data_IF_616691855222
#
_entry.id   IF_616691855222
#
_cell.length_a   1.000
_cell.length_b   1.000
_cell.length_c   1.000
_cell.angle_alpha   90.00
_cell.angle_beta   90.00
_cell.angle_gamma   90.00
#
_symmetry.space_group_name_H-M   'P 1'
#
loop_
_entity.id
_entity.type
_entity.pdbx_description
1 polymer ?
#
# COMPACT_ATOMS: atom_id res chain seq x y z
N UNK A 1 90.79 -0.75 -40.36
CA UNK A 1 91.84 0.17 -40.08
C UNK A 1 91.18 1.13 -39.38
N UNK A 2 91.94 1.27 -38.20
CA UNK A 2 91.58 2.80 -37.18
C UNK A 2 90.77 3.72 -37.06
N UNK A 3 90.13 3.36 -35.97
CA UNK A 3 89.76 4.73 -34.47
C UNK A 3 89.44 5.88 -35.39
N UNK A 4 88.54 6.62 -34.50
CA UNK A 4 88.84 7.30 -33.76
C UNK A 4 87.35 7.55 -32.92
N UNK A 5 87.31 7.89 -31.35
CA UNK A 5 86.31 8.79 -31.05
C UNK A 5 86.46 10.02 -30.84
N UNK A 6 85.33 11.14 -30.65
CA UNK A 6 85.52 11.57 -29.65
C UNK A 6 83.81 11.74 -29.41
N UNK A 7 83.80 12.36 -27.93
CA UNK A 7 82.72 12.60 -26.92
C UNK A 7 82.63 14.18 -27.28
N UNK A 8 80.92 14.71 -27.21
CA UNK A 8 81.02 15.98 -26.02
C UNK A 8 79.47 16.42 -26.12
N UNK A 9 78.90 15.95 -25.00
CA UNK A 9 78.12 17.28 -24.37
C UNK A 9 76.43 17.27 -24.67
N UNK A 10 75.57 16.94 -24.15
CA UNK A 10 74.29 17.59 -23.62
C UNK A 10 73.44 18.64 -24.02
N UNK A 11 72.28 18.56 -24.55
CA UNK A 11 71.54 19.62 -25.08
C UNK A 11 70.05 18.73 -25.06
N UNK A 12 69.53 19.32 -23.66
CA UNK A 12 68.17 18.93 -22.95
C UNK A 12 67.08 19.92 -24.11
N UNK A 13 66.33 19.34 -24.48
CA UNK A 13 65.29 19.75 -25.76
C UNK A 13 64.11 18.73 -25.55
N UNK A 14 62.98 19.13 -24.49
CA UNK A 14 61.94 18.75 -23.72
C UNK A 14 61.00 18.81 -24.79
N UNK A 15 60.32 17.87 -25.83
CA UNK A 15 59.33 18.08 -26.39
C UNK A 15 58.48 17.90 -26.06
N UNK A 16 57.39 18.83 -25.73
CA UNK A 16 55.63 18.62 -24.95
C UNK A 16 54.79 18.02 -25.95
N UNK A 17 54.79 16.92 -25.34
CA UNK A 17 53.74 15.96 -26.22
C UNK A 17 52.41 16.67 -25.65
N UNK A 18 51.77 17.38 -26.42
CA UNK A 18 50.19 17.85 -26.23
C UNK A 18 49.58 16.35 -26.59
N UNK A 19 49.24 15.37 -25.60
CA UNK A 19 48.17 14.57 -25.37
C UNK A 19 46.75 15.24 -25.44
N UNK A 20 46.18 15.30 -26.66
CA UNK A 20 45.06 15.64 -27.21
C UNK A 20 44.10 14.18 -26.07
N UNK A 21 43.55 14.26 -25.22
CA UNK A 21 42.29 13.14 -24.52
C UNK A 21 41.23 13.76 -25.04
N UNK A 22 40.98 12.81 -26.14
CA UNK A 22 39.78 12.58 -26.51
C UNK A 22 38.91 12.13 -25.51
N UNK A 23 37.61 12.91 -25.07
CA UNK A 23 36.82 12.55 -24.08
C UNK A 23 35.63 12.17 -25.20
N UNK A 24 35.49 10.40 -25.01
CA UNK A 24 34.32 10.37 -25.06
C UNK A 24 33.43 10.23 -24.28
N UNK A 25 31.77 10.54 -24.49
CA UNK A 25 30.71 10.69 -23.37
C UNK A 25 30.50 9.34 -23.39
N UNK A 26 30.32 8.99 -22.11
CA UNK A 26 29.77 8.01 -21.69
C UNK A 26 30.42 6.33 -21.20
N UNK A 27 30.60 6.63 -20.28
CA UNK A 27 31.29 6.08 -18.75
C UNK A 27 31.09 6.48 -17.58
N UNK A 28 30.70 6.91 -17.14
CA UNK A 28 30.37 7.15 -15.40
C UNK A 28 31.46 6.25 -14.78
N UNK A 29 32.15 6.88 -14.62
CA UNK A 29 33.12 6.57 -13.11
C UNK A 29 32.60 6.43 -11.88
N UNK A 30 33.13 5.28 -11.18
CA UNK A 30 32.94 4.62 -9.82
C UNK A 30 32.28 5.83 -8.88
N UNK A 31 33.82 6.33 -9.10
CA UNK A 31 33.15 7.76 -8.06
C UNK A 31 32.15 8.41 -8.43
N UNK A 32 31.38 8.64 -9.59
CA UNK A 32 30.17 9.64 -9.49
C UNK A 32 28.99 8.53 -9.37
N UNK A 33 29.01 7.66 -9.35
CA UNK A 33 27.80 6.96 -8.83
C UNK A 33 27.00 7.23 -7.84
N UNK A 34 28.14 7.28 -6.43
CA UNK A 34 28.57 7.28 -5.18
C UNK A 34 28.45 8.99 -5.39
N UNK A 35 28.46 9.97 -5.30
CA UNK A 35 28.53 11.25 -5.97
C UNK A 35 27.03 11.44 -6.08
N UNK A 36 26.39 10.55 -6.93
CA UNK A 36 24.90 10.70 -6.93
C UNK A 36 24.12 10.56 -6.12
N UNK A 37 24.49 9.19 -5.64
CA UNK A 37 23.92 8.59 -4.84
C UNK A 37 24.02 9.41 -3.14
N UNK A 38 25.13 10.02 -2.89
CA UNK A 38 24.78 10.74 -1.42
C UNK A 38 24.28 11.91 -2.02
N UNK A 39 24.14 12.95 -2.93
CA UNK A 39 23.18 13.86 -3.49
C UNK A 39 22.14 13.78 -3.19
N UNK A 40 21.28 12.42 -3.93
CA UNK A 40 20.12 11.84 -3.52
C UNK A 40 19.47 11.81 -2.23
N UNK A 41 20.27 11.61 -1.13
CA UNK A 41 19.62 11.17 0.18
C UNK A 41 20.32 12.52 0.63
N UNK A 42 20.92 13.25 0.25
CA UNK A 42 20.86 14.87 1.30
C UNK A 42 19.99 15.30 0.62
N UNK A 43 19.21 15.12 -0.62
CA UNK A 43 18.18 16.30 -1.21
C UNK A 43 16.86 15.15 -0.75
N UNK A 44 16.64 14.22 0.05
CA UNK A 44 15.55 13.15 -0.07
C UNK A 44 15.43 14.15 1.64
N UNK A 45 16.51 13.87 2.54
CA UNK A 45 16.61 14.32 3.81
C UNK A 45 16.35 15.20 4.05
N UNK A 46 16.85 17.01 3.57
CA UNK A 46 16.78 18.31 3.76
C UNK A 46 15.66 18.71 2.63
N UNK A 47 15.29 17.85 1.62
CA UNK A 47 14.72 19.07 0.69
C UNK A 47 13.15 18.93 0.13
N UNK A 48 13.76 17.21 -0.15
CA UNK A 48 12.38 16.88 -0.36
C UNK A 48 11.08 17.14 -0.17
N UNK A 49 11.26 17.10 1.73
CA UNK A 49 10.26 17.28 2.43
C UNK A 49 8.84 18.39 2.49
N UNK A 50 10.03 19.86 1.61
CA UNK A 50 9.00 20.99 1.60
C UNK A 50 9.07 21.09 -0.30
N UNK A 51 9.81 20.58 -1.15
CA UNK A 51 9.82 20.75 -2.29
C UNK A 51 9.47 19.50 -2.94
N UNK A 52 8.89 19.26 -2.93
CA UNK A 52 7.57 18.04 -3.78
C UNK A 52 6.42 18.09 -4.42
N UNK A 53 5.98 17.18 -5.32
CA UNK A 53 4.63 17.64 -5.81
C UNK A 53 3.42 17.78 -5.56
N UNK A 54 3.50 17.97 -3.23
CA UNK A 54 2.21 18.59 -2.83
C UNK A 54 2.59 19.63 -2.21
N UNK A 55 4.31 20.15 -1.91
CA UNK A 55 4.20 20.98 -1.48
C UNK A 55 5.53 21.77 -2.86
N UNK A 56 5.09 22.57 -3.03
CA UNK A 56 6.09 23.25 -3.88
C UNK A 56 6.63 24.74 -3.68
N UNK A 57 7.05 25.15 -1.76
CA UNK A 57 7.69 26.17 -1.93
C UNK A 57 8.80 27.09 -2.93
N UNK A 58 8.14 28.28 -3.33
CA UNK A 58 8.99 28.61 -3.85
C UNK A 58 9.01 28.33 -5.26
N UNK A 59 7.41 27.46 -5.72
CA UNK A 59 6.94 26.43 -7.14
C UNK A 59 8.22 25.63 -7.31
N UNK A 60 8.98 25.48 -6.52
CA UNK A 60 10.08 24.34 -6.76
C UNK A 60 9.75 22.90 -6.63
N UNK A 61 10.09 22.10 -7.22
CA UNK A 61 9.98 20.66 -6.98
C UNK A 61 11.13 19.99 -7.79
N UNK A 62 11.64 19.24 -6.40
CA UNK A 62 12.69 18.35 -6.71
C UNK A 62 12.98 16.94 -6.43
N UNK A 63 11.66 16.31 -6.79
CA UNK A 63 11.42 14.89 -7.18
C UNK A 63 12.11 14.17 -8.76
N UNK A 64 12.01 15.44 -9.30
CA UNK A 64 12.96 14.69 -10.74
C UNK A 64 13.76 15.74 -11.09
N UNK A 65 14.19 14.91 -12.33
CA UNK A 65 15.57 16.12 -12.27
C UNK A 65 14.87 17.24 -13.34
N UNK A 66 14.27 16.28 -14.73
CA UNK A 66 13.61 18.19 -15.39
C UNK A 66 13.11 18.60 -14.94
N UNK A 67 12.26 18.69 -13.32
CA UNK A 67 11.43 19.64 -12.73
C UNK A 67 12.57 20.73 -12.05
N UNK A 68 13.66 19.94 -11.32
CA UNK A 68 14.92 20.99 -10.48
C UNK A 68 15.55 21.65 -11.84
N UNK A 69 15.98 21.15 -12.91
CA UNK A 69 16.36 21.93 -14.27
C UNK A 69 15.42 23.18 -14.67
N UNK A 70 14.16 22.81 -14.26
CA UNK A 70 12.96 24.02 -15.13
C UNK A 70 13.60 24.80 -13.41
N UNK A 71 13.45 24.56 -12.56
CA UNK A 71 13.57 25.54 -11.25
C UNK A 71 12.25 25.68 -10.64
N UNK A 72 12.13 26.49 -10.15
CA UNK A 72 10.73 27.19 -9.59
C UNK A 72 10.71 28.80 -9.52
N UNK A 73 9.53 29.45 -9.39
CA UNK A 73 9.19 31.08 -9.56
C UNK A 73 10.74 32.11 -10.17
N UNK A 74 11.17 31.74 -9.19
CA UNK A 74 12.49 32.37 -9.92
C UNK A 74 13.94 31.63 -10.85
N UNK A 75 13.51 31.07 -11.17
CA UNK A 75 13.79 29.74 -12.55
C UNK A 75 15.00 28.65 -12.28
N UNK A 76 15.89 28.21 -12.32
CA UNK A 76 16.63 26.46 -12.37
C UNK A 76 17.41 26.85 -11.32
N UNK A 77 17.23 25.82 -10.72
CA UNK A 77 17.84 25.50 -9.18
C UNK A 77 18.91 25.15 -9.04
N UNK A 78 19.04 24.39 -10.23
CA UNK A 78 20.77 23.71 -10.63
C UNK A 78 21.46 23.90 -11.85
N UNK A 79 22.18 23.78 -12.13
CA UNK A 79 22.93 23.91 -14.02
C UNK A 79 23.82 22.56 -14.21
N UNK A 80 23.99 21.32 -14.76
CA UNK A 80 24.67 20.89 -14.50
C UNK A 80 26.11 21.16 -14.95
N UNK A 81 26.97 20.69 -14.22
CA UNK A 81 28.76 20.83 -14.85
C UNK A 81 28.83 22.50 -14.15
N UNK A 82 27.95 23.40 -13.25
CA UNK A 82 28.17 24.48 -12.66
C UNK A 82 27.25 24.52 -11.22
N UNK A 83 28.31 24.15 -10.75
CA UNK A 83 27.67 23.92 -8.91
C UNK A 83 27.74 25.43 -8.74
N UNK A 84 28.89 26.90 -8.75
CA UNK A 84 28.60 27.76 -8.59
C UNK A 84 28.11 28.49 -9.05
N UNK A 85 27.17 28.44 -9.99
CA UNK A 85 25.91 29.32 -10.52
C UNK A 85 24.67 28.77 -9.75
N UNK A 86 24.73 27.38 -9.54
CA UNK A 86 23.44 26.64 -9.22
C UNK A 86 22.83 27.45 -7.79
N UNK A 87 21.65 27.80 -8.34
CA UNK A 87 20.88 28.21 -6.87
C UNK A 87 20.91 27.61 -5.81
N UNK A 88 20.57 26.32 -5.70
CA UNK A 88 20.63 25.57 -4.87
C UNK A 88 21.54 25.60 -3.82
N UNK A 89 22.79 25.45 -4.18
CA UNK A 89 24.22 26.04 -3.77
C UNK A 89 24.34 27.31 -3.00
N UNK A 90 23.99 28.02 -3.86
CA UNK A 90 23.80 29.97 -3.53
C UNK A 90 23.14 29.57 -2.18
N UNK A 91 21.79 29.08 -2.02
CA UNK A 91 20.48 28.99 -0.80
C UNK A 91 20.66 28.31 0.19
N UNK A 92 21.98 27.40 0.05
CA UNK A 92 22.61 26.35 1.39
C UNK A 92 23.75 26.89 2.03
N UNK A 93 24.60 28.61 1.34
CA UNK A 93 25.43 29.26 2.47
C UNK A 93 24.92 29.83 3.49
N UNK A 94 25.34 30.00 4.43
CA UNK A 94 24.77 30.61 5.96
C UNK A 94 24.15 31.81 5.63
N UNK A 95 24.44 32.94 5.28
CA UNK A 95 24.39 34.16 4.98
C UNK A 95 23.19 34.32 3.75
N UNK A 96 22.57 33.20 2.70
CA UNK A 96 21.81 33.67 1.80
C UNK A 96 20.36 33.84 2.79
N UNK A 97 19.74 34.55 1.49
CA UNK A 97 18.16 34.71 2.11
C UNK A 97 17.25 34.56 0.89
N UNK A 98 16.70 33.62 0.94
CA UNK A 98 16.26 32.85 2.04
C UNK A 98 17.11 32.00 1.86
N UNK A 99 17.53 31.59 3.39
CA UNK A 99 18.56 29.95 3.87
C UNK A 99 17.39 29.24 3.51
N UNK A 100 18.61 27.99 3.05
CA UNK A 100 17.74 26.58 3.09
C UNK A 100 18.75 25.19 3.34
N UNK A 101 18.06 24.68 4.48
CA UNK A 101 16.99 24.11 4.87
C UNK A 101 16.76 25.56 6.29
N UNK A 102 15.60 25.78 6.29
CA UNK A 102 15.05 27.06 7.14
C UNK A 102 15.59 27.13 8.58
N UNK A 103 15.52 25.51 8.74
CA UNK A 103 15.50 25.22 10.25
C UNK A 103 17.07 24.51 10.63
N UNK A 104 17.75 24.22 9.63
CA UNK A 104 19.09 23.76 9.75
C UNK A 104 20.18 23.95 8.66
N UNK A 105 21.11 24.59 9.03
CA UNK A 105 22.52 24.29 8.32
C UNK A 105 23.20 22.85 7.62
N UNK A 106 23.39 22.96 6.54
CA UNK A 106 23.93 21.69 5.98
C UNK A 106 25.66 22.81 6.22
N UNK A 107 26.63 21.21 6.66
CA UNK A 107 27.24 21.48 6.69
C UNK A 107 28.35 21.21 5.44
N UNK A 108 30.01 22.14 5.50
CA UNK A 108 30.80 22.15 4.44
C UNK A 108 30.90 20.78 3.59
N UNK A 109 30.85 19.94 4.33
CA UNK A 109 30.81 18.42 3.34
C UNK A 109 29.64 18.24 2.84
N UNK A 110 28.48 18.30 3.44
CA UNK A 110 27.70 18.03 2.90
C UNK A 110 26.81 19.05 1.46
N UNK A 111 27.06 20.36 2.26
CA UNK A 111 27.56 21.33 0.59
C UNK A 111 28.47 21.02 -0.52
N UNK A 112 29.57 20.51 -0.08
CA UNK A 112 30.45 20.08 -1.17
C UNK A 112 30.02 19.14 -1.91
N UNK A 113 29.58 18.16 -1.34
CA UNK A 113 28.96 16.83 -1.89
C UNK A 113 27.99 17.07 -3.00
N UNK A 114 27.09 18.22 -2.76
CA UNK A 114 26.25 18.98 -3.63
C UNK A 114 26.81 18.91 -4.74
N UNK A 115 27.75 19.96 -4.45
CA UNK A 115 28.68 20.56 -5.49
C UNK A 115 29.07 19.83 -6.43
N UNK A 116 30.04 18.64 -6.08
CA UNK A 116 30.57 17.59 -6.79
C UNK A 116 29.76 16.94 -7.82
N UNK A 117 28.42 16.59 -7.23
CA UNK A 117 27.14 15.85 -8.11
C UNK A 117 26.79 16.89 -9.02
N UNK A 118 26.82 18.13 -8.47
CA UNK A 118 25.90 19.04 -9.79
C UNK A 118 27.03 19.28 -10.95
N UNK A 119 28.65 19.52 -10.65
CA UNK A 119 29.91 19.83 -11.40
C UNK A 119 29.77 18.41 -12.21
N UNK A 120 29.58 16.98 -11.41
CA UNK A 120 29.67 16.13 -12.41
C UNK A 120 28.35 15.68 -13.54
N UNK A 121 27.77 16.77 -13.56
CA UNK A 121 26.38 16.59 -14.35
C UNK A 121 24.96 16.28 -13.61
N UNK A 122 24.69 16.32 -12.63
CA UNK A 122 23.64 15.82 -11.43
C UNK A 122 23.39 15.06 -12.26
N UNK A 123 23.62 13.66 -12.31
CA UNK A 123 22.97 12.71 -12.76
C UNK A 123 21.92 12.37 -11.46
N UNK A 124 20.78 11.87 -11.46
CA UNK A 124 19.50 11.42 -10.93
C UNK A 124 19.10 10.40 -10.73
N UNK A 125 19.28 9.68 -9.33
CA UNK A 125 18.61 8.87 -9.12
C UNK A 125 17.42 8.57 -8.38
N UNK A 126 16.20 8.49 -9.01
CA UNK A 126 15.13 8.53 -8.71
C UNK A 126 14.79 7.36 -7.18
N UNK A 127 15.16 6.48 -7.54
CA UNK A 127 14.95 4.90 -6.43
C UNK A 127 15.78 5.60 -4.89
N UNK A 128 16.98 6.20 -4.76
CA UNK A 128 17.58 7.30 -3.91
C UNK A 128 16.85 8.20 -3.34
N UNK A 129 15.79 8.63 -3.87
CA UNK A 129 14.75 9.89 -3.56
C UNK A 129 13.35 9.20 -2.86
N UNK A 130 13.23 7.99 -3.12
CA UNK A 130 12.35 7.26 -1.76
C UNK A 130 12.65 7.17 -0.26
N UNK A 131 11.65 8.44 0.23
CA UNK A 131 12.07 8.50 1.59
C UNK A 131 12.14 6.83 2.62
N UNK A 132 12.54 5.63 1.91
CA UNK A 132 12.12 4.42 2.59
C UNK A 132 11.65 5.18 4.51
N UNK A 133 10.49 4.48 4.66
CA UNK A 133 10.21 4.78 6.03
C UNK A 133 10.93 4.29 6.76
N UNK A 134 11.95 4.73 7.86
CA UNK A 134 12.49 3.52 8.79
C UNK A 134 11.94 2.75 9.26
N UNK A 135 12.13 1.41 8.50
CA UNK A 135 11.86 0.26 8.83
C UNK A 135 11.82 -0.15 10.27
N UNK A 136 10.50 -0.14 10.74
CA UNK A 136 10.35 -0.34 12.48
C UNK A 136 10.85 -1.74 12.26
N UNK A 137 11.80 -2.13 12.95
CA UNK A 137 11.90 -3.67 13.27
C UNK A 137 10.84 -4.32 13.63
N UNK A 138 9.61 -5.38 13.40
CA UNK A 138 8.98 -5.64 14.10
C UNK A 138 9.09 -6.35 15.20
N UNK A 139 10.76 -7.26 15.27
CA UNK A 139 11.29 -7.01 16.86
C UNK A 139 10.94 -6.40 18.03
N UNK A 140 11.32 -4.45 17.02
CA UNK A 140 10.74 -3.86 18.31
C UNK A 140 9.66 -3.42 18.56
N UNK A 141 8.44 -4.22 17.83
CA UNK A 141 7.03 -3.68 18.57
C UNK A 141 6.83 -4.29 19.60
N UNK A 142 6.10 -3.02 20.36
CA UNK A 142 5.62 -3.89 21.49
C UNK A 142 4.26 -4.45 21.70
N UNK A 143 4.28 -5.17 22.57
CA UNK A 143 2.77 -6.16 22.51
C UNK A 143 1.42 -5.02 22.77
N UNK A 144 0.41 -5.75 22.19
CA UNK A 144 -1.13 -5.21 21.92
C UNK A 144 -1.12 -4.42 23.39
N UNK A 145 -1.82 -3.37 23.60
CA UNK A 145 -2.37 -2.84 24.84
C UNK A 145 -3.73 -4.23 25.77
N UNK A 146 -2.86 -4.69 27.04
CA UNK A 146 -4.31 -5.53 27.43
C UNK A 146 -5.38 -5.65 27.28
N UNK A 147 -6.27 -6.48 27.02
CA UNK A 147 -7.78 -6.07 26.57
C UNK A 147 -8.46 -5.30 25.45
N UNK A 148 -7.22 -4.56 24.51
CA UNK A 148 -7.80 -4.46 23.29
C UNK A 148 -7.45 -4.85 22.25
N UNK A 149 -8.48 -5.57 21.46
CA UNK A 149 -8.42 -6.57 20.87
C UNK A 149 -9.98 -6.43 19.26
N UNK A 150 -9.29 -5.68 18.77
CA UNK A 150 -10.51 -5.14 17.77
C UNK A 150 -10.77 -6.43 16.62
N UNK A 151 -11.58 -6.22 15.95
CA UNK A 151 -11.33 -7.78 14.97
C UNK A 151 -11.83 -6.43 13.61
N UNK A 152 -10.51 -6.59 13.07
CA UNK A 152 -10.32 -5.72 11.70
C UNK A 152 -11.08 -6.83 10.66
N UNK A 153 -10.61 -8.01 10.28
CA UNK A 153 -10.94 -8.92 9.76
C UNK A 153 -11.72 -10.63 9.95
N UNK A 154 -12.76 -10.12 9.37
CA UNK A 154 -13.49 -12.02 9.25
C UNK A 154 -13.33 -12.85 7.73
N UNK A 155 -13.60 -13.89 7.94
CA UNK A 155 -13.81 -14.55 6.45
C UNK A 155 -14.21 -15.89 7.09
N UNK A 156 -15.53 -15.90 5.49
CA UNK A 156 -16.10 -17.45 5.68
C UNK A 156 -15.52 -18.11 4.79
N UNK A 157 -15.35 -19.42 5.24
CA UNK A 157 -14.58 -20.70 4.29
C UNK A 157 -15.67 -21.12 3.31
N UNK A 158 -15.40 -20.75 1.70
CA UNK A 158 -16.29 -21.13 0.84
C UNK A 158 -17.34 -22.21 0.48
N UNK A 159 -17.22 -22.79 1.70
CA UNK A 159 -18.59 -23.93 2.13
C UNK A 159 -19.30 -23.44 2.97
N UNK A 160 -19.13 -22.16 3.58
CA UNK A 160 -19.72 -21.18 4.57
C UNK A 160 -19.81 -22.20 5.85
N UNK A 161 -19.08 -23.13 6.17
CA UNK A 161 -18.67 -24.18 7.48
C UNK A 161 -18.17 -23.18 8.62
N UNK A 162 -16.69 -22.89 8.08
CA UNK A 162 -16.15 -21.94 9.55
C UNK A 162 -15.85 -20.93 8.82
N UNK A 163 -15.84 -19.85 10.34
CA UNK A 163 -15.90 -18.52 10.62
C UNK A 163 -14.41 -18.22 10.97
N UNK A 164 -13.19 -17.51 10.01
CA UNK A 164 -11.88 -17.03 10.62
C UNK A 164 -12.42 -15.98 11.22
N UNK A 165 -11.66 -15.24 12.06
CA UNK A 165 -12.21 -14.15 12.78
C UNK A 165 -10.34 -13.52 13.78
N UNK A 166 -10.13 -12.51 13.44
CA UNK A 166 -9.07 -11.77 14.02
C UNK A 166 -8.94 -11.13 15.03
N UNK A 167 -9.06 -11.86 16.01
CA UNK A 167 -9.21 -11.47 17.29
C UNK A 167 -7.26 -10.35 18.22
N UNK A 168 -7.74 -9.08 17.95
CA UNK A 168 -5.87 -8.37 17.69
C UNK A 168 -4.51 -9.07 17.03
N UNK A 169 -4.32 -9.61 17.15
CA UNK A 169 -3.29 -10.74 16.92
C UNK A 169 -2.98 -12.01 16.63
N UNK A 170 -4.62 -12.51 17.31
CA UNK A 170 -4.69 -13.93 17.10
C UNK A 170 -5.72 -14.57 16.40
N UNK A 171 -5.94 -15.21 15.45
CA UNK A 171 -6.94 -15.83 14.72
C UNK A 171 -7.78 -16.64 15.89
N UNK A 172 -8.81 -16.86 15.53
CA UNK A 172 -9.71 -17.78 16.12
C UNK A 172 -10.34 -18.48 14.93
N UNK A 173 -10.39 -19.87 14.75
CA UNK A 173 -11.62 -20.35 13.20
C UNK A 173 -12.44 -21.47 14.21
N UNK A 174 -13.92 -20.80 14.02
CA UNK A 174 -15.42 -21.21 14.32
C UNK A 174 -15.84 -22.20 13.38
N UNK A 175 -16.69 -23.04 13.98
CA UNK A 175 -17.60 -23.74 13.03
C UNK A 175 -19.12 -23.00 13.25
N UNK A 176 -19.43 -22.67 12.26
CA UNK A 176 -20.93 -22.01 11.79
C UNK A 176 -21.60 -22.14 12.18
N UNK A 177 -22.05 -23.56 12.58
CA UNK A 177 -23.28 -24.50 12.82
C UNK A 177 -22.98 -24.86 14.52
N UNK A 178 -22.04 -25.20 14.88
CA UNK A 178 -21.48 -24.83 16.39
C UNK A 178 -21.73 -23.43 16.83
N UNK A 179 -22.92 -23.52 18.26
CA UNK A 179 -22.93 -22.35 18.71
C UNK A 179 -22.24 -22.14 19.87
N UNK A 180 -21.92 -23.05 20.60
CA UNK A 180 -21.31 -23.03 22.36
C UNK A 180 -20.09 -23.94 22.16
N UNK A 181 -19.59 -23.93 21.29
CA UNK A 181 -18.03 -24.39 21.14
C UNK A 181 -16.76 -24.19 21.08
N UNK A 182 -15.78 -24.50 22.07
CA UNK A 182 -15.13 -23.92 21.63
C UNK A 182 -13.88 -23.48 19.80
N UNK A 183 -13.14 -22.55 19.55
CA UNK A 183 -12.32 -22.63 18.48
C UNK A 183 -12.21 -23.83 17.73
N UNK A 184 -12.28 -24.00 16.74
CA UNK A 184 -11.69 -25.24 15.73
C UNK A 184 -10.24 -25.24 16.07
N UNK A 185 -10.01 -23.56 15.57
CA UNK A 185 -8.32 -23.76 16.24
C UNK A 185 -8.04 -22.26 16.61
N UNK A 186 -6.64 -21.64 17.42
CA UNK A 186 -6.01 -20.78 17.71
C UNK A 186 -4.89 -20.28 16.83
N UNK A 187 -5.03 -19.67 15.72
CA UNK A 187 -3.81 -19.05 14.99
C UNK A 187 -2.60 -17.82 15.97
N UNK A 188 -1.83 -18.50 16.11
CA UNK A 188 -0.53 -17.01 16.42
C UNK A 188 0.22 -17.14 15.77
N UNK A 189 1.11 -15.85 15.93
CA UNK A 189 2.90 -15.28 14.85
C UNK A 189 1.99 -14.08 14.93
N UNK A 190 1.37 -13.21 14.42
CA UNK A 190 1.53 -12.03 14.65
C UNK A 190 1.51 -10.89 15.88
N UNK A 191 2.49 -9.79 15.62
CA UNK A 191 2.89 -9.44 16.85
C UNK A 191 2.09 -7.86 16.71
N UNK A 192 1.39 -7.37 15.64
CA UNK A 192 0.17 -6.86 15.54
C UNK A 192 -1.01 -7.44 15.35
N UNK A 193 -2.10 -6.29 14.99
CA UNK A 193 -3.65 -6.72 14.90
C UNK A 193 -3.52 -7.18 13.59
N UNK A 194 -4.25 -8.66 13.02
CA UNK A 194 -4.49 -8.87 11.77
C UNK A 194 -5.65 -8.19 11.17
N UNK A 195 -5.47 -7.74 9.63
CA UNK A 195 -5.98 -6.43 9.09
C UNK A 195 -6.83 -7.56 7.67
N UNK A 196 -6.26 -8.34 7.75
CA UNK A 196 -6.95 -9.32 6.98
C UNK A 196 -7.00 -10.11 7.26
N UNK A 197 -8.21 -11.05 6.15
CA UNK A 197 -8.19 -12.65 6.28
C UNK A 197 -8.77 -13.21 4.88
N UNK A 198 -7.97 -14.07 4.25
CA UNK A 198 -8.77 -14.61 3.00
C UNK A 198 -8.94 -16.05 3.27
N UNK A 199 -9.90 -16.86 2.26
CA UNK A 199 -9.69 -18.01 2.34
C UNK A 199 -9.63 -18.49 0.80
N UNK A 200 -8.45 -19.45 0.52
CA UNK A 200 -8.66 -20.25 -0.77
C UNK A 200 -9.87 -21.01 -1.43
N UNK A 201 -9.95 -20.45 -2.95
CA UNK A 201 -10.91 -21.21 -3.10
C UNK A 201 -11.86 -22.56 -3.15
N UNK A 202 -10.19 -23.24 -3.04
CA UNK A 202 -10.20 -24.62 -3.36
C UNK A 202 -10.48 -25.14 -1.15
N UNK A 203 -10.60 -23.87 -0.26
CA UNK A 203 -10.87 -24.06 1.07
C UNK A 203 -9.81 -24.93 1.80
N UNK A 204 -8.41 -24.95 0.86
CA UNK A 204 -7.22 -26.11 1.39
C UNK A 204 -6.34 -24.80 2.23
N UNK A 205 -6.19 -23.58 2.32
CA UNK A 205 -5.42 -22.63 2.35
C UNK A 205 -6.33 -21.67 3.30
N UNK A 206 -5.92 -21.16 4.51
CA UNK A 206 -6.52 -19.58 4.91
C UNK A 206 -4.92 -18.43 5.14
N UNK A 207 -5.05 -17.48 4.55
CA UNK A 207 -4.07 -15.81 4.49
C UNK A 207 -4.43 -15.29 5.88
N UNK A 208 -3.85 -14.84 6.66
CA UNK A 208 -3.96 -13.67 7.50
C UNK A 208 -2.83 -12.96 7.36
N UNK A 209 -3.14 -11.47 7.38
CA UNK A 209 -2.46 -10.36 7.20
C UNK A 209 -2.54 -9.33 8.10
N UNK A 210 -1.43 -9.09 8.71
CA UNK A 210 -1.08 -7.98 9.69
C UNK A 210 0.36 -6.83 9.22
N UNK A 211 0.81 -6.49 10.26
CA UNK A 211 1.98 -5.86 9.73
C UNK A 211 3.35 -6.31 9.51
N UNK A 212 3.32 -5.93 8.17
CA UNK A 212 4.31 -6.28 7.29
C UNK A 212 4.78 -7.92 7.26
N UNK A 213 3.55 -8.97 7.17
CA UNK A 213 3.17 -9.91 6.97
C UNK A 213 2.13 -10.58 7.00
N UNK A 214 2.38 -11.88 5.85
CA UNK A 214 1.06 -12.68 5.74
C UNK A 214 1.49 -14.61 6.10
N UNK A 215 0.87 -14.60 6.99
CA UNK A 215 0.96 -16.18 7.68
C UNK A 215 -0.14 -17.03 6.95
N UNK A 216 0.15 -17.97 6.13
CA UNK A 216 -0.64 -19.10 5.47
C UNK A 216 -0.58 -20.89 6.36
N UNK A 217 -1.93 -20.71 6.11
CA UNK A 217 -2.32 -21.99 7.89
C UNK A 217 -2.54 -22.83 6.46
N UNK A 218 -2.56 -24.78 6.54
CA UNK A 218 -3.11 -25.53 6.04
C UNK A 218 -4.51 -25.56 6.93
N UNK A 219 -5.84 -25.83 6.06
CA UNK A 219 -7.12 -25.54 7.24
C UNK A 219 -6.93 -27.22 6.96
N UNK A 220 -6.73 -28.02 6.95
CA UNK A 220 -6.98 -29.74 7.44
C UNK A 220 -6.53 -30.09 8.65
N UNK A 221 -5.27 -29.14 8.91
CA UNK A 221 -4.82 -29.78 10.33
C UNK A 221 -4.20 -27.83 11.21
N UNK A 222 -4.11 -27.03 10.68
CA UNK A 222 -3.57 -26.05 10.87
C UNK A 222 -2.65 -25.66 11.29
N UNK A 223 -1.60 -25.97 10.97
CA UNK A 223 -0.34 -26.39 10.62
C UNK A 223 0.37 -24.75 9.63
N UNK A 224 1.15 -24.21 10.12
CA UNK A 224 1.88 -23.54 9.36
C UNK A 224 2.04 -23.79 7.97
N UNK A 225 1.43 -23.19 6.44
CA UNK A 225 2.06 -23.68 5.45
C UNK A 225 2.90 -22.64 5.03
N UNK A 226 3.07 -21.56 5.75
CA UNK A 226 4.24 -20.84 5.46
C UNK A 226 4.51 -19.43 6.03
N UNK A 227 5.49 -18.10 5.14
CA UNK A 227 5.05 -16.89 5.50
C UNK A 227 5.68 -16.30 4.11
N UNK A 228 4.99 -15.12 4.17
CA UNK A 228 5.61 -13.93 3.28
C UNK A 228 5.46 -12.71 4.17
N UNK A 229 7.24 -12.16 4.23
CA UNK A 229 7.73 -11.44 5.13
C UNK A 229 7.79 -10.11 4.12
N UNK A 230 8.73 -9.07 4.53
CA UNK A 230 8.65 -7.59 4.40
C UNK A 230 8.12 -7.01 3.60
N UNK A 231 6.52 -7.27 3.76
CA UNK A 231 5.45 -6.21 2.86
C UNK A 231 5.92 -4.90 3.60
N UNK A 232 5.96 -3.98 2.93
CA UNK A 232 6.04 -2.11 2.89
C UNK A 232 5.36 -2.24 4.51
N UNK A 233 3.74 -2.74 4.53
CA UNK A 233 3.41 -1.90 6.08
C UNK A 233 2.47 -2.57 6.38
N UNK A 234 1.33 -2.32 6.72
CA UNK A 234 -0.03 -3.43 6.79
C UNK A 234 -0.75 -3.77 5.48
N UNK A 235 -0.79 -5.10 5.92
CA UNK A 235 -1.71 -5.45 5.19
C UNK A 235 -3.20 -5.59 4.99
N UNK A 236 -3.59 -4.23 4.70
CA UNK A 236 -4.75 -4.20 4.82
C UNK A 236 -6.11 -5.03 4.05
N UNK A 237 -5.80 -5.26 2.96
CA UNK A 237 -6.59 -6.58 2.08
C UNK A 237 -5.92 -7.58 1.22
N UNK A 238 -6.78 -8.59 1.32
CA UNK A 238 -5.92 -9.46 0.57
C UNK A 238 -7.29 -10.44 -0.37
N UNK A 239 -6.76 -10.96 -1.37
CA UNK A 239 -7.57 -12.29 -1.78
C UNK A 239 -6.64 -12.88 -2.77
N UNK A 240 -7.01 -14.68 -2.68
CA UNK A 240 -7.01 -15.65 -3.61
C UNK A 240 -7.53 -15.29 -4.90
N UNK A 241 -6.78 -16.02 -6.06
CA UNK A 241 -7.12 -15.78 -7.38
C UNK A 241 -8.33 -17.51 -7.57
N UNK A 242 -9.42 -17.25 -8.36
CA UNK A 242 -10.42 -18.18 -8.26
C UNK A 242 -9.88 -19.58 -8.74
N UNK A 243 -8.84 -19.93 -9.38
CA UNK A 243 -7.72 -21.32 -9.32
C UNK A 243 -7.15 -21.09 -7.85
N UNK A 244 -7.43 -20.43 -6.62
CA UNK A 244 -6.47 -20.70 -5.67
C UNK A 244 -4.77 -20.82 -5.47
N UNK A 245 -4.23 -20.67 -6.91
CA UNK A 245 -2.95 -20.55 -7.09
C UNK A 245 -1.78 -19.52 -6.71
N UNK A 246 -2.75 -18.26 -6.68
CA UNK A 246 -2.04 -17.22 -6.10
C UNK A 246 -2.65 -16.12 -5.38
N UNK A 247 -1.87 -15.12 -4.54
CA UNK A 247 -2.99 -14.90 -2.99
C UNK A 247 -2.41 -13.08 -3.83
N UNK A 248 -3.16 -12.24 -4.09
CA UNK A 248 -3.20 -11.08 -3.76
C UNK A 248 -3.23 -10.21 -2.63
N UNK A 249 -2.35 -9.27 -2.37
CA UNK A 249 -2.09 -8.88 -1.21
C UNK A 249 -2.17 -6.79 -1.70
N UNK A 250 -2.89 -6.56 -0.68
CA UNK A 250 -2.73 -4.82 -0.53
C UNK A 250 -1.90 -4.36 0.56
N UNK A 251 -0.56 -3.85 0.51
CA UNK A 251 -0.31 -3.41 1.45
C UNK A 251 0.79 -2.00 1.45
N UNK A 252 0.41 -1.12 3.13
CA UNK A 252 0.68 0.22 2.86
C UNK A 252 1.85 0.29 3.91
N UNK A 253 2.64 1.60 4.03
CA UNK A 253 3.91 2.44 4.83
C UNK A 253 2.96 3.21 4.92
N UNK A 254 2.92 3.81 6.16
CA UNK A 254 2.24 5.53 6.74
C UNK A 254 3.71 6.06 5.79
N UNK A 255 2.44 7.27 4.63
CA UNK A 255 2.88 8.18 4.40
C UNK A 255 3.39 7.88 2.66
N UNK A 256 3.64 6.45 2.15
CA UNK A 256 3.79 6.09 1.17
C UNK A 256 2.50 5.70 0.37
N UNK A 257 2.82 5.67 -1.40
CA UNK A 257 2.07 4.85 -2.02
C UNK A 257 1.69 3.59 -1.56
N UNK A 258 -0.12 2.83 -1.96
CA UNK A 258 0.02 1.82 -1.64
C UNK A 258 0.28 0.53 -3.01
N UNK A 259 0.85 -0.33 -2.24
CA UNK A 259 1.21 -1.51 -3.13
C UNK A 259 0.43 -2.92 -3.47
N UNK A 260 0.45 -3.19 -4.75
CA UNK A 260 -0.32 -4.47 -4.74
C UNK A 260 0.86 -4.94 -5.14
N UNK A 261 0.46 -6.35 -4.79
CA UNK A 261 1.14 -7.71 -4.88
C UNK A 261 0.70 -8.74 -5.07
N UNK A 262 1.10 -9.85 -6.02
CA UNK A 262 0.82 -11.25 -6.52
C UNK A 262 1.87 -11.95 -6.33
N UNK A 263 1.50 -13.14 -5.27
CA UNK A 263 2.33 -14.19 -4.75
C UNK A 263 1.88 -15.54 -5.29
N UNK A 264 2.49 -16.17 -6.00
CA UNK A 264 2.73 -17.31 -6.09
C UNK A 264 2.16 -18.23 -4.29
N UNK A 265 1.16 -19.52 -4.51
CA UNK A 265 0.99 -20.01 -2.99
C UNK A 265 1.65 -21.17 -2.86
N UNK A 266 2.21 -22.26 -3.83
CA UNK A 266 2.80 -23.23 -4.08
C UNK A 266 4.65 -22.88 -3.51
N UNK A 267 4.95 -21.88 -3.69
CA UNK A 267 6.27 -21.15 -3.32
C UNK A 267 6.34 -20.10 -2.82
N UNK A 268 5.60 -19.47 -2.32
CA UNK A 268 5.21 -17.76 -1.98
C UNK A 268 6.17 -16.59 -2.55
N UNK A 269 6.59 -16.91 -3.79
CA UNK A 269 7.40 -16.28 -4.27
C UNK A 269 6.65 -15.13 -5.20
N UNK A 270 7.06 -14.12 -4.76
CA UNK A 270 6.43 -12.74 -5.49
C UNK A 270 6.43 -12.64 -6.82
N UNK A 271 5.02 -12.52 -7.48
CA UNK A 271 5.38 -13.06 -9.10
C UNK A 271 5.39 -11.36 -9.94
N UNK A 272 4.58 -10.68 -9.01
CA UNK A 272 4.72 -8.63 -9.81
C UNK A 272 4.31 -8.17 -8.31
N UNK A 273 4.53 -7.00 -8.34
CA UNK A 273 4.23 -5.67 -7.28
C UNK A 273 3.69 -4.59 -8.50
N UNK A 274 3.17 -3.66 -8.05
CA UNK A 274 3.18 -2.52 -8.50
C UNK A 274 1.93 -1.64 -7.49
N UNK A 275 2.44 0.06 -7.82
CA UNK A 275 1.67 0.81 -7.02
C UNK A 275 0.21 1.29 -7.35
N UNK A 276 -0.19 1.01 -6.45
CA UNK A 276 -1.94 0.85 -6.67
C UNK A 276 -2.24 2.39 -6.77
N UNK A 277 -2.04 2.91 -5.49
CA UNK A 277 -2.86 4.42 -4.90
C UNK A 277 -1.74 5.20 -4.62
N UNK A 278 -1.99 6.23 -4.57
CA UNK A 278 -0.96 7.53 -4.19
C UNK A 278 -0.92 7.65 -2.12
N UNK A 279 -1.79 6.59 -2.10
CA UNK A 279 -1.86 6.43 -0.64
C UNK A 279 -2.40 5.08 -0.12
N UNK A 280 -2.99 5.18 1.25
CA UNK A 280 -3.21 3.74 1.85
C UNK A 280 -4.57 3.21 0.78
N UNK A 281 -3.97 1.58 0.38
CA UNK A 281 -5.38 0.92 -0.47
C UNK A 281 -6.26 0.18 0.97
N UNK A 282 -7.60 0.75 0.84
CA UNK A 282 -8.27 0.54 2.33
C UNK A 282 -8.90 -1.33 1.95
N UNK A 283 -8.92 -1.69 0.52
CA UNK A 283 -9.91 -2.75 -0.24
C UNK A 283 -9.65 -3.23 -1.60
N UNK A 284 -9.68 -4.90 -2.01
CA UNK A 284 -9.27 -4.69 -2.50
C UNK A 284 -10.87 -6.12 -3.44
N UNK A 285 -11.05 -6.23 -4.27
CA UNK A 285 -11.80 -7.10 -5.06
C UNK A 285 -11.69 -7.70 -6.07
N UNK A 286 -11.54 -8.94 -6.18
CA UNK A 286 -10.90 -9.62 -7.48
C UNK A 286 -12.77 -9.69 -8.18
N UNK A 287 -12.87 -9.38 -9.67
CA UNK A 287 -14.30 -9.69 -10.06
C UNK A 287 -14.39 -11.23 -10.43
N UNK A 288 -15.31 -11.82 -10.49
CA UNK A 288 -16.07 -13.02 -10.93
C UNK A 288 -15.27 -13.45 -12.45
N UNK A 289 -14.56 -12.75 -12.89
CA UNK A 289 -13.92 -13.37 -14.67
C UNK A 289 -12.60 -13.67 -13.96
N UNK A 290 -12.45 -13.14 -12.84
CA UNK A 290 -10.99 -13.93 -12.33
C UNK A 290 -9.83 -12.81 -12.80
N UNK A 291 -9.88 -12.01 -13.64
CA UNK A 291 -8.50 -11.45 -14.60
C UNK A 291 -8.51 -10.19 -14.06
N UNK A 292 -9.81 -9.09 -13.65
CA UNK A 292 -10.13 -7.56 -13.32
C UNK A 292 -9.77 -7.67 -11.89
N UNK A 293 -8.75 -6.40 -11.64
CA UNK A 293 -8.61 -6.37 -9.64
C UNK A 293 -9.48 -4.81 -9.64
N UNK A 294 -10.29 -4.71 -8.74
CA UNK A 294 -10.62 -3.63 -8.43
C UNK A 294 -9.77 -3.04 -6.74
N UNK A 295 -9.71 -2.32 -7.02
CA UNK A 295 -8.76 -1.72 -6.16
C UNK A 295 -9.40 -0.03 -4.92
N UNK A 296 -9.42 -0.11 -3.72
CA UNK A 296 -10.27 1.29 -3.42
C UNK A 296 -8.90 1.96 -2.20
N UNK A 297 -8.94 3.06 -2.49
CA UNK A 297 -7.64 4.37 -1.69
C UNK A 297 -8.41 5.15 -1.22
N UNK A 298 -7.31 5.64 -0.14
CA UNK A 298 -7.22 7.02 0.43
C UNK A 298 -7.54 8.36 -0.45
N UNK A 299 -7.19 7.92 -1.71
CA UNK A 299 -6.91 8.96 -2.52
C UNK A 299 -8.25 9.18 -3.76
N UNK A 300 -9.59 8.59 -2.79
CA UNK A 300 -11.12 8.88 -3.34
C UNK A 300 -11.33 8.39 -4.64
N UNK A 301 -10.63 7.15 -5.09
CA UNK A 301 -10.67 6.37 -6.33
C UNK A 301 -10.73 4.94 -6.12
N UNK A 302 -11.30 4.42 -7.40
CA UNK A 302 -11.36 2.77 -7.21
C UNK A 302 -10.67 3.32 -8.28
N UNK A 303 -9.71 1.47 -8.82
CA UNK A 303 -8.56 1.54 -9.51
C UNK A 303 -8.89 0.07 -10.09
N UNK A 304 -8.82 0.16 -11.15
CA UNK A 304 -8.96 -1.51 -12.06
C UNK A 304 -7.79 -1.62 -12.78
N UNK A 305 -7.55 -3.02 -12.62
CA UNK A 305 -5.96 -3.64 -12.92
C UNK A 305 -6.42 -4.77 -13.85
N UNK A 306 -5.69 -5.15 -14.61
CA UNK A 306 -5.49 -6.59 -15.05
C UNK A 306 -4.75 -7.18 -13.93
N UNK A 307 -4.91 -8.21 -13.84
CA UNK A 307 -4.53 -9.40 -13.00
C UNK A 307 -3.50 -9.98 -13.69
N UNK A 308 -2.90 -10.45 -14.98
CA UNK A 308 -2.18 -10.99 -15.81
C UNK A 308 -0.77 -10.09 -15.77
N UNK A 309 -1.30 -8.33 -16.23
CA UNK A 309 0.30 -8.21 -16.40
C UNK A 309 0.36 -7.10 -14.87
N UNK A 310 -0.80 -6.65 -14.24
CA UNK A 310 -0.51 -5.56 -13.51
C UNK A 310 -0.77 -4.45 -13.67
N UNK A 311 -1.27 -4.09 -15.82
CA UNK A 311 -1.64 -2.88 -15.82
C UNK A 311 -2.66 -2.08 -15.41
N UNK A 312 -2.67 -0.58 -15.47
CA UNK A 312 -3.65 -0.26 -15.19
C UNK A 312 -4.96 -0.33 -16.30
N UNK A 313 -6.14 -0.45 -16.05
CA UNK A 313 -7.35 -0.47 -16.79
C UNK A 313 -8.11 0.84 -16.95
N UNK A 314 -8.46 1.09 -15.76
CA UNK A 314 -8.92 2.31 -15.80
C UNK A 314 -9.25 2.98 -14.55
N UNK A 315 -9.59 4.05 -13.86
CA UNK A 315 -9.99 4.48 -12.43
C UNK A 315 -11.38 5.42 -12.91
N UNK A 316 -11.90 5.82 -11.33
CA UNK A 316 -13.00 6.20 -11.29
C UNK A 316 -12.97 6.94 -9.89
N UNK A 317 -13.39 8.23 -9.70
CA UNK A 317 -13.14 9.14 -8.69
C UNK A 317 -14.62 8.92 -8.07
N UNK A 318 -14.95 7.78 -7.13
CA UNK A 318 -15.78 6.85 -6.57
C UNK A 318 -16.56 7.88 -5.73
N UNK A 319 -15.49 8.33 -4.48
CA UNK A 319 -16.25 9.69 -3.62
C UNK A 319 -15.95 10.52 -3.22
N UNK A 320 -16.06 11.50 -2.62
CA UNK A 320 -15.65 12.52 -2.16
C UNK A 320 -14.85 12.13 -0.86
N UNK A 321 -14.66 11.35 -0.21
CA UNK A 321 -13.52 10.98 0.15
C UNK A 321 -12.96 9.68 0.25
N UNK A 322 -11.67 9.09 1.31
CA UNK A 322 -11.50 7.65 1.14
C UNK A 322 -12.58 6.73 0.57
N UNK A 323 -12.21 5.87 -0.13
CA UNK A 323 -12.95 4.37 -0.57
C UNK A 323 -12.33 3.43 0.54
N UNK A 324 -13.56 3.25 1.19
CA UNK A 324 -13.57 1.46 2.37
C UNK A 324 -13.20 0.18 2.32
N UNK A 325 -14.71 0.19 1.18
CA UNK A 325 -14.83 -0.76 1.09
C UNK A 325 -15.66 -1.02 -0.26
N UNK A 326 -15.30 -2.86 -1.18
CA UNK A 326 -14.93 -2.74 -2.35
C UNK A 326 -16.18 -4.23 -2.31
N UNK A 327 -17.38 -4.39 -3.29
CA UNK A 327 -17.54 -5.96 -3.24
C UNK A 327 -18.91 -6.17 -5.11
N UNK A 328 -18.31 -7.12 -5.44
CA UNK A 328 -18.53 -7.08 -6.67
C UNK A 328 -19.98 -7.80 -6.57
N UNK A 329 -20.74 -7.35 -7.53
CA UNK A 329 -22.20 -8.70 -7.31
C UNK A 329 -21.47 -9.98 -8.38
N UNK A 330 -22.17 -11.15 -7.53
CA UNK A 330 -21.31 -12.34 -7.78
C UNK A 330 -22.15 -13.10 -9.52
N UNK A 331 -22.45 -11.84 -10.27
CA UNK A 331 -22.83 -12.07 -11.63
C UNK A 331 -21.87 -11.42 -12.33
N UNK A 332 -20.62 -10.77 -11.74
CA UNK A 332 -19.89 -9.27 -12.27
C UNK A 332 -19.91 -7.88 -12.53
N UNK A 333 -21.69 -7.98 -12.82
CA UNK A 333 -22.35 -6.86 -13.62
C UNK A 333 -22.26 -5.31 -13.12
N UNK A 334 -22.04 -5.44 -11.72
CA UNK A 334 -22.24 -4.33 -11.04
C UNK A 334 -21.01 -4.44 -9.50
N UNK A 335 -20.32 -2.95 -9.47
CA UNK A 335 -19.58 -2.89 -8.22
C UNK A 335 -19.69 -2.39 -7.41
N UNK A 336 -20.18 -2.64 -5.82
CA UNK A 336 -20.45 -1.88 -4.61
C UNK A 336 -19.28 -0.95 -4.03
N UNK A 337 -18.90 -0.12 -4.01
CA UNK A 337 -18.40 0.99 -3.22
C UNK A 337 -18.84 1.70 -1.91
N UNK A 338 -18.01 1.51 -0.78
CA UNK A 338 -18.38 2.40 0.75
C UNK A 338 -17.11 3.14 0.84
N UNK A 339 -17.79 4.33 1.57
CA UNK A 339 -16.38 5.44 1.72
C UNK A 339 -16.95 6.02 3.09
N UNK A 340 -15.91 6.91 3.16
CA UNK A 340 -15.94 7.59 4.60
C UNK A 340 -17.25 9.09 4.52
N UNK A 341 -17.97 9.15 2.97
CA UNK A 341 -18.13 10.26 2.78
C UNK A 341 -19.94 9.65 3.09
N UNK A 342 -19.93 8.86 3.68
CA UNK A 342 -21.39 7.91 4.12
C UNK A 342 -22.31 7.28 3.37
N UNK A 343 -21.94 7.02 2.18
CA UNK A 343 -22.38 7.10 0.98
C UNK A 343 -22.36 5.67 0.44
N UNK A 344 -23.14 4.71 -0.25
CA UNK A 344 -22.77 3.47 -0.89
C UNK A 344 -23.02 3.62 -2.41
N UNK A 345 -22.29 3.65 -3.17
CA UNK A 345 -22.50 3.48 -4.39
C UNK A 345 -22.38 2.30 -5.62
N UNK A 346 -23.42 2.50 -6.67
CA UNK A 346 -23.10 1.26 -7.46
C UNK A 346 -22.93 1.44 -8.55
N UNK A 347 -21.71 1.29 -9.01
CA UNK A 347 -21.57 0.95 -10.44
C UNK A 347 -21.46 -0.01 -11.86
N UNK A 348 -21.65 0.31 -12.52
CA UNK A 348 -21.61 -0.55 -13.77
C UNK A 348 -20.36 -1.03 -13.65
N UNK A 349 -20.54 -2.45 -14.26
CA UNK A 349 -18.68 -2.98 -14.07
C UNK A 349 -18.10 -2.42 -15.96
N UNK A 350 -18.99 -2.23 -16.56
CA UNK A 350 -18.80 -1.99 -17.86
C UNK A 350 -18.80 -1.05 -18.76
N UNK A 351 -19.41 -0.07 -18.37
CA UNK A 351 -19.53 1.02 -18.56
C UNK A 351 -18.98 2.44 -17.73
N UNK A 352 -18.90 1.63 -16.46
CA UNK A 352 -17.50 2.48 -15.11
C UNK A 352 -18.97 3.64 -14.73
N UNK A 353 -20.20 3.53 -15.07
CA UNK A 353 -21.38 4.94 -14.96
C UNK A 353 -21.60 4.33 -13.38
N UNK A 354 -21.85 5.37 -12.92
CA UNK A 354 -22.71 5.33 -11.45
C UNK A 354 -24.17 5.45 -11.69
N UNK A 355 -24.36 4.14 -11.05
CA UNK A 355 -26.04 3.55 -11.68
C UNK A 355 -27.02 3.89 -10.06
N UNK A 356 -26.32 3.82 -9.51
CA UNK A 356 -27.52 4.20 -7.99
C UNK A 356 -26.08 4.60 -7.13
N UNK A 357 -27.07 5.25 -6.17
CA UNK A 357 -26.26 6.23 -4.95
C UNK A 357 -27.29 5.71 -3.76
N UNK A 358 -26.83 4.86 -2.99
CA UNK A 358 -27.26 5.13 -1.31
C UNK A 358 -27.47 5.73 -0.13
N UNK A 359 -28.01 6.40 0.39
CA UNK A 359 -28.11 7.60 1.46
C UNK A 359 -28.08 7.57 2.82
N UNK A 360 -27.62 8.00 3.17
CA UNK A 360 -28.86 7.97 4.71
C UNK A 360 -28.07 6.71 5.92
N UNK A 361 -26.67 6.08 5.58
CA UNK A 361 -25.64 5.93 6.51
C UNK A 361 -25.41 7.06 7.77
N UNK A 362 -25.42 6.64 8.76
CA UNK A 362 -24.83 7.93 9.77
C UNK A 362 -23.53 8.46 10.33
N UNK A 363 -23.15 6.88 9.84
CA UNK A 363 -21.53 6.55 10.01
C UNK A 363 -21.08 6.18 8.46
N UNK A 364 -19.72 6.23 8.89
CA UNK A 364 -18.64 5.73 7.33
C UNK A 364 -19.05 3.95 7.31
N UNK A 365 -19.18 3.64 5.54
CA UNK A 365 -19.33 2.20 5.28
C UNK A 365 -18.36 1.71 5.10
N UNK A 366 -18.20 0.99 6.21
CA UNK A 366 -16.27 0.13 6.29
C UNK A 366 -16.31 -0.86 5.65
N UNK A 367 -17.96 -1.73 5.76
CA UNK A 367 -17.49 -3.11 5.04
C UNK A 367 -18.83 -3.65 3.96
N UNK A 368 -18.87 -3.87 3.33
CA UNK A 368 -19.34 -4.75 2.35
C UNK A 368 -19.46 -6.04 1.75
N UNK A 369 -20.90 -6.92 1.75
CA UNK A 369 -21.21 -8.24 1.48
C UNK A 369 -22.03 -7.87 0.47
N UNK A 370 -21.76 -8.86 -0.79
CA UNK A 370 -22.82 -9.00 -1.38
C UNK A 370 -23.20 -10.44 -1.81
N UNK A 371 -23.87 -11.30 -1.12
CA UNK A 371 -24.37 -13.09 -1.05
C UNK A 371 -24.81 -13.28 -2.67
N UNK A 372 -24.11 -14.27 -2.90
CA UNK A 372 -24.01 -15.04 -4.19
C UNK A 372 -25.64 -15.12 -4.43
N UNK A 373 -26.19 -15.70 -3.60
CA UNK A 373 -27.92 -16.10 -4.05
C UNK A 373 -28.77 -14.92 -3.62
N UNK A 374 -28.68 -13.99 -3.53
CA UNK A 374 -28.78 -13.03 -3.26
C UNK A 374 -28.83 -11.18 -3.87
N UNK A 375 -29.74 -10.77 -4.63
CA UNK A 375 -30.05 -9.46 -5.04
C UNK A 375 -29.52 -8.36 -4.01
N UNK A 376 -29.49 -7.86 -2.77
CA UNK A 376 -29.41 -7.54 -2.17
C UNK A 376 -28.27 -7.29 -1.42
N UNK A 377 -27.61 -6.10 -1.05
CA UNK A 377 -26.43 -6.31 -0.68
C UNK A 377 -26.71 -5.70 1.26
N UNK A 378 -25.61 -6.18 1.93
CA UNK A 378 -25.20 -5.96 3.08
C UNK A 378 -24.14 -5.09 3.17
N UNK A 379 -24.31 -3.93 4.27
CA UNK A 379 -23.04 -2.95 4.65
C UNK A 379 -22.81 -2.95 5.85
N UNK A 380 -22.09 -2.69 6.74
CA UNK A 380 -21.37 -2.32 7.96
C UNK A 380 -21.02 -0.94 8.27
N UNK A 381 -21.51 -0.07 9.34
CA UNK A 381 -21.12 1.04 9.13
C UNK A 381 -20.51 1.43 10.72
N UNK A 382 -20.08 2.11 10.83
CA UNK A 382 -19.07 2.36 12.27
C UNK A 382 -19.93 3.21 13.27
N UNK A 383 -21.20 3.43 12.79
CA UNK A 383 -22.30 3.54 13.85
C UNK A 383 -22.58 1.95 14.73
N UNK A 384 -21.57 1.08 14.35
CA UNK A 384 -22.71 -0.32 14.41
C UNK A 384 -23.66 -0.71 14.13
N UNK A 385 -24.19 -0.39 13.39
CA UNK A 385 -25.34 -1.35 12.47
C UNK A 385 -25.14 -1.86 11.15
N UNK A 386 -25.87 -2.92 10.92
CA UNK A 386 -25.76 -3.65 9.55
C UNK A 386 -27.07 -2.87 8.68
N UNK A 387 -27.31 -2.95 7.33
CA UNK A 387 -27.66 -2.47 6.50
C UNK A 387 -28.33 -3.09 5.41
N UNK A 388 -29.60 -3.67 5.13
CA UNK A 388 -30.00 -4.15 4.09
C UNK A 388 -30.01 -3.05 2.88
N UNK A 389 -29.31 -3.01 1.95
CA UNK A 389 -29.45 -2.12 0.63
C UNK A 389 -29.87 -3.04 -0.68
N UNK A 390 -30.37 -2.83 -1.67
CA UNK A 390 -30.34 -3.02 -2.72
C UNK A 390 -29.73 -2.20 -3.98
N UNK A 391 -29.63 -2.49 -5.44
CA UNK A 391 -29.57 -1.81 -6.76
C UNK A 391 -30.17 -0.66 -6.56
N UNK A 392 -31.23 -0.19 -6.53
CA UNK A 392 -32.13 0.60 -7.15
C UNK A 392 -32.56 1.57 -5.93
N UNK A 393 -32.57 0.95 -4.65
CA UNK A 393 -32.95 1.89 -3.52
C UNK A 393 -32.39 3.37 -3.08
N UNK A 394 -32.95 4.32 -3.32
CA UNK A 394 -31.91 5.59 -2.66
C UNK A 394 -31.54 5.14 -0.96
N UNK A 395 -31.81 4.62 -0.41
CA UNK A 395 -31.50 4.25 1.06
C UNK A 395 -31.71 3.11 1.57
N UNK A 396 -31.34 2.87 2.54
CA UNK A 396 -31.52 1.48 3.33
C UNK A 396 -32.32 0.99 3.63
N UNK A 397 -33.00 -0.09 2.87
CA UNK A 397 -34.74 -0.74 2.80
C UNK A 397 -34.75 -1.34 4.31
N UNK A 398 -33.73 -1.47 5.16
CA UNK A 398 -33.78 -2.25 6.57
C UNK A 398 -32.23 -2.01 7.47
N UNK A 399 -32.75 -1.72 8.28
CA UNK A 399 -31.44 -0.97 9.50
C UNK A 399 -31.65 -2.22 10.60
N UNK A 400 -30.48 -3.06 11.05
CA UNK A 400 -30.95 -4.29 11.81
C UNK A 400 -30.17 -3.67 13.15
N UNK A 401 -30.66 -4.91 14.38
CA UNK A 401 -29.96 -4.31 15.33
C UNK A 401 -28.45 -3.90 15.74
N UNK A 402 -28.24 -3.02 16.17
CA UNK A 402 -26.56 -2.42 16.78
C UNK A 402 -25.77 -3.93 17.15
N UNK A 403 -25.16 -3.83 17.00
CA UNK A 403 -23.95 -4.11 17.80
C UNK A 403 -23.60 -3.26 18.50
N UNK A 404 -22.93 -3.54 19.76
CA UNK A 404 -22.41 -2.98 21.37
C UNK A 404 -21.40 -2.06 20.80
N UNK A 405 -20.68 -1.66 19.80
CA UNK A 405 -19.86 -0.86 19.13
C UNK A 405 -19.43 -1.10 17.80
N UNK A 406 -18.72 -0.24 17.30
CA UNK A 406 -17.83 -0.03 16.22
C UNK A 406 -17.86 -1.45 15.14
N UNK A 407 -18.06 -1.53 13.68
CA UNK A 407 -18.17 -2.71 12.92
C UNK A 407 -16.93 -1.88 11.71
N UNK A 408 -15.89 -3.12 11.62
CA UNK A 408 -14.90 -3.25 10.86
C UNK A 408 -14.57 -3.60 9.63
N UNK A 409 -15.16 -5.03 9.93
CA UNK A 409 -15.18 -5.88 9.18
C UNK A 409 -16.93 -6.24 8.89
N UNK A 410 -17.54 -7.12 7.80
CA UNK A 410 -18.05 -8.13 7.51
C UNK A 410 -18.36 -9.18 6.80
N UNK A 411 -18.93 -10.47 6.72
CA UNK A 411 -18.92 -11.64 6.13
C UNK A 411 -20.49 -12.10 6.32
N UNK A 412 -20.86 -12.88 4.71
CA UNK A 412 -21.86 -13.30 4.95
C UNK A 412 -22.20 -14.47 4.10
N UNK A 413 -22.98 -15.50 4.64
CA UNK A 413 -23.18 -16.65 3.96
C UNK A 413 -23.69 -16.79 2.34
N UNK A 414 -23.15 -17.65 1.46
CA UNK A 414 -22.93 -17.51 0.20
C UNK A 414 -25.05 -17.36 -0.24
N UNK A 415 -25.90 -18.08 0.70
CA UNK A 415 -27.27 -17.63 0.68
C UNK A 415 -27.83 -16.46 1.05
N UNK A 416 -26.96 -16.11 2.11
CA UNK A 416 -27.42 -14.81 3.08
C UNK A 416 -28.19 -14.94 4.45
N UNK A 417 -28.48 -15.95 4.91
CA UNK A 417 -29.07 -16.24 6.04
C UNK A 417 -28.43 -16.10 7.27
N UNK A 418 -27.00 -16.32 7.58
CA UNK A 418 -26.01 -15.71 8.31
C UNK A 418 -25.39 -14.27 7.53
N UNK A 419 -25.06 -13.53 9.09
CA UNK A 419 -24.12 -12.47 8.68
C UNK A 419 -23.20 -12.09 9.89
N UNK A 420 -22.00 -11.99 9.66
CA UNK A 420 -20.93 -11.67 10.59
C UNK A 420 -20.33 -9.91 10.57
N UNK A 421 -20.21 -9.87 11.86
CA UNK A 421 -19.79 -8.63 11.94
C UNK A 421 -18.60 -8.49 13.11
N UNK A 422 -17.39 -8.01 12.57
CA UNK A 422 -16.59 -7.35 13.52
C UNK A 422 -16.31 -6.47 14.32
N UNK A 423 -16.65 -6.07 15.46
CA UNK A 423 -16.48 -4.65 16.40
C UNK A 423 -14.97 -4.69 16.81
N UNK A 424 -15.02 -3.17 16.98
CA UNK A 424 -13.72 -2.28 17.83
C UNK A 424 -13.37 -3.25 19.23
N UNK A 425 -14.62 -3.50 19.90
CA UNK A 425 -14.52 -4.53 21.45
C UNK A 425 -13.89 -5.50 21.40
N UNK A 426 -13.81 -6.34 20.23
CA UNK A 426 -12.97 -7.77 19.75
C UNK A 426 -13.83 -8.68 20.04
N UNK A 427 -15.66 -8.28 19.78
CA UNK A 427 -16.12 -9.32 19.27
C UNK A 427 -16.97 -9.32 18.10
N UNK A 428 -16.96 -10.94 17.78
CA UNK A 428 -17.53 -11.23 16.44
C UNK A 428 -18.95 -11.13 16.84
N UNK A 429 -20.01 -10.59 16.39
CA UNK A 429 -21.83 -10.86 16.28
C UNK A 429 -22.09 -11.21 15.02
N UNK A 430 -23.16 -12.57 15.00
CA UNK A 430 -23.67 -13.17 14.14
C UNK A 430 -25.11 -12.71 14.05
N UNK A 431 -25.83 -12.31 12.90
CA UNK A 431 -27.10 -11.91 12.77
C UNK A 431 -27.92 -12.68 11.75
N UNK A 432 -29.21 -12.97 12.01
CA UNK A 432 -29.94 -13.77 10.99
C UNK A 432 -30.62 -12.60 9.88
N UNK A 433 -31.20 -13.19 8.93
CA UNK A 433 -31.56 -12.31 8.07
C UNK A 433 -33.09 -11.43 8.19
N UNK A 434 -33.20 -11.79 9.41
CA UNK A 434 -34.64 -10.63 10.11
C UNK A 434 -33.66 -10.18 10.97
N UNK A 435 -32.41 -9.55 10.95
CA UNK A 435 -31.50 -8.51 12.11
C UNK A 435 -31.85 -8.59 13.07
N UNK A 436 -31.94 -10.03 14.08
CA UNK A 436 -31.59 -10.33 14.81
C UNK A 436 -30.25 -10.65 15.26
N UNK A 437 -29.72 -10.05 16.67
CA UNK A 437 -28.05 -11.07 16.93
C UNK A 437 -28.94 -12.28 17.71
N UNK A 438 -27.81 -13.43 17.07
CA UNK A 438 -28.43 -14.86 17.25
C UNK A 438 -27.00 -15.15 17.70
N UNK A 439 -25.77 -14.63 17.85
CA UNK A 439 -25.10 -15.22 18.53
C UNK A 439 -23.69 -14.17 18.45
N UNK A 440 -23.05 -14.19 19.66
CA UNK A 440 -21.80 -13.03 19.90
C UNK A 440 -20.42 -13.99 20.37
N UNK A 441 -19.70 -14.13 19.45
CA UNK A 441 -18.18 -14.85 19.71
C UNK A 441 -17.49 -13.33 20.46
N UNK A 442 -16.78 -13.90 22.08
CA UNK A 442 -16.25 -13.35 22.67
C UNK A 442 -14.67 -13.40 22.10
N UNK A 443 -14.07 -12.32 22.12
CA UNK A 443 -12.34 -12.16 22.36
C UNK A 443 -11.82 -13.52 22.95
N UNK A 444 -10.96 -14.29 21.80
CA UNK A 444 -9.93 -15.16 22.67
C UNK A 444 -9.44 -14.96 23.87
N UNK A 445 -9.73 -15.74 25.18
CA UNK A 445 -8.63 -15.18 26.12
C UNK A 445 -7.31 -15.25 25.68
N UNK A 446 -5.96 -14.53 26.60
CA UNK A 446 -4.89 -14.53 25.96
C UNK A 446 -4.00 -16.42 26.52
#
# INVERSE_FOLDING_TARGET
>A
MKRFANKLTAGRLARLALAVAATWPGSARPDDADAAKRAMHLLRDNCIRCHNAKKTKGDLNLTKRALALKGGGEGPALFPGQAAQSRIIRFLQPDSDPHMPPKKQLDDIQIAALGQWIDAGAEWLPAELVIEAKRLDPAKLGQLPGGYRPVFAIALSPDDQQLAAGHGNVVTVHNVAEKDQPPLAKLTGHRDAVQSIAWSADGKRLATGGFRKVLLWNTADWSSAGEIADLPGRVSAMTFTANSVALVTASNAVGQAGEVALWNVADLAKRRAWQAHDGTVFDLALAPDGETLATAGADKLVRFWSLANGGPLMQIEAHSSPVLSLAYKPDGALLATGGVDKELKIWDTKTREQKNLVTGHPGNVAAIAWPEKKAELITASDDGALRLCNETSKSPAKTWAKAADLLHCLAATADGKLIYGGADNGRVYAWDRTGKITRTLEPAKP
#
